data_IF_396374764310
#
_entry.id   IF_396374764310
#
_cell.length_a   1.000
_cell.length_b   1.000
_cell.length_c   1.000
_cell.angle_alpha   90.00
_cell.angle_beta   90.00
_cell.angle_gamma   90.00
#
_symmetry.space_group_name_H-M   'P 1'
#
loop_
_entity.id
_entity.type
_entity.pdbx_description
1 polymer ?
#
# COMPACT_ATOMS: atom_id res chain seq x y z
N UNK A 1 -7.65 21.37 3.52
CA UNK A 1 -6.76 21.62 2.57
C UNK A 1 -7.45 21.08 1.26
N UNK A 2 -7.22 21.56 0.18
CA UNK A 2 -7.64 20.86 -1.06
C UNK A 2 -7.22 19.53 -1.40
N UNK A 3 -8.27 18.41 -2.28
CA UNK A 3 -7.66 17.16 -2.13
C UNK A 3 -8.55 16.68 -3.55
N UNK A 4 -7.88 16.75 -4.67
CA UNK A 4 -8.18 16.27 -5.93
C UNK A 4 -8.22 14.50 -6.50
N UNK A 5 -8.79 13.59 -6.60
CA UNK A 5 -8.90 12.59 -6.72
C UNK A 5 -9.32 12.59 -7.92
N UNK A 6 -8.55 11.47 -8.67
CA UNK A 6 -8.45 11.02 -10.40
C UNK A 6 -8.39 9.76 -10.17
N UNK A 7 -9.14 8.91 -10.66
CA UNK A 7 -9.03 7.13 -10.90
C UNK A 7 -8.92 7.34 -12.05
N UNK A 8 -7.67 6.49 -12.11
CA UNK A 8 -6.72 6.39 -14.16
C UNK A 8 -7.34 4.90 -13.76
N UNK A 9 -7.77 4.10 -15.50
CA UNK A 9 -7.61 2.21 -15.93
C UNK A 9 -6.00 2.34 -15.82
N UNK A 10 -5.84 1.03 -15.37
CA UNK A 10 -4.10 0.97 -15.17
C UNK A 10 -4.24 -0.67 -15.76
N UNK A 11 -3.26 -1.13 -15.90
CA UNK A 11 -3.18 -2.54 -15.76
C UNK A 11 -2.62 -3.00 -13.97
N UNK A 12 -3.34 -3.57 -13.84
CA UNK A 12 -3.58 -3.83 -11.84
C UNK A 12 -3.76 -5.02 -11.54
N UNK A 13 -3.68 -5.49 -10.61
CA UNK A 13 -4.27 -6.79 -9.78
C UNK A 13 -5.28 -6.71 -9.06
N UNK A 14 -5.70 -5.10 -8.74
CA UNK A 14 -6.89 -4.85 -8.06
C UNK A 14 -8.28 -5.01 -8.70
N UNK A 15 -9.34 -5.58 -8.04
CA UNK A 15 -10.56 -5.79 -8.89
C UNK A 15 -11.10 -4.77 -9.60
N UNK A 16 -11.05 -3.25 -8.93
CA UNK A 16 -11.43 -2.43 -9.74
C UNK A 16 -10.46 -1.88 -11.13
N UNK A 17 -9.73 -2.03 -11.87
CA UNK A 17 -8.51 -2.04 -12.86
C UNK A 17 -8.30 -0.57 -12.92
N UNK A 18 -8.22 -0.07 -11.57
CA UNK A 18 -7.74 1.21 -11.30
C UNK A 18 -7.01 1.75 -10.55
N UNK A 19 -6.10 2.77 -10.00
CA UNK A 19 -5.53 3.32 -9.35
C UNK A 19 -5.95 5.29 -8.96
N UNK A 20 -5.92 5.09 -8.16
CA UNK A 20 -6.19 7.03 -7.61
C UNK A 20 -5.17 7.42 -7.80
N UNK A 21 -4.50 8.41 -8.20
CA UNK A 21 -3.96 9.57 -8.39
C UNK A 21 -4.19 10.79 -7.39
N UNK A 22 -4.14 11.24 -6.24
CA UNK A 22 -4.09 12.22 -5.60
C UNK A 22 -3.49 13.93 -6.04
N UNK A 23 -4.22 14.98 -6.04
CA UNK A 23 -3.22 16.18 -5.91
C UNK A 23 -3.66 17.07 -4.55
N UNK A 24 -2.87 17.01 -3.86
CA UNK A 24 -3.11 17.55 -2.20
C UNK A 24 -2.79 19.42 -2.55
N UNK A 25 -3.73 20.09 -2.04
CA UNK A 25 -2.79 21.60 -2.00
C UNK A 25 -3.59 22.42 -3.25
N UNK A 26 -3.70 23.57 -3.43
CA UNK A 26 -3.58 24.84 -4.14
C UNK A 26 -2.76 25.21 -4.77
N UNK A 27 -1.68 25.56 -4.22
CA UNK A 27 -0.62 25.99 -4.77
C UNK A 27 0.55 25.13 -4.29
N UNK A 28 1.46 24.96 -5.12
CA UNK A 28 2.87 24.09 -5.14
C UNK A 28 2.40 22.58 -5.15
N UNK A 29 1.25 22.55 -5.24
CA UNK A 29 0.30 20.93 -5.02
C UNK A 29 1.18 19.56 -4.70
N UNK A 30 0.85 18.59 -4.05
CA UNK A 30 1.93 17.42 -4.23
C UNK A 30 1.08 16.81 -4.79
N UNK A 31 1.50 15.83 -6.18
CA UNK A 31 1.13 15.01 -6.98
C UNK A 31 1.09 13.77 -6.05
N UNK A 32 0.76 12.54 -6.05
CA UNK A 32 0.73 11.30 -5.62
C UNK A 32 -0.03 10.08 -6.47
N UNK A 33 0.91 9.06 -6.47
CA UNK A 33 0.57 8.05 -6.90
C UNK A 33 0.29 8.55 -8.70
N UNK A 34 1.23 8.98 -9.39
CA UNK A 34 0.89 9.01 -10.50
C UNK A 34 0.93 7.81 -11.81
N UNK A 35 -0.18 7.21 -11.51
CA UNK A 35 -0.29 5.73 -12.49
C UNK A 35 0.18 5.47 -14.15
N UNK A 36 -0.07 6.63 -14.88
CA UNK A 36 -0.27 6.69 -16.20
C UNK A 36 -0.49 8.10 -16.79
N UNK A 37 0.03 8.71 -17.74
CA UNK A 37 -0.70 10.00 -18.14
C UNK A 37 -2.09 10.06 -18.72
N UNK A 38 -2.51 10.65 -17.75
CA UNK A 38 -4.20 11.26 -17.90
C UNK A 38 -4.15 13.19 -17.94
N UNK A 39 -5.11 13.09 -18.99
CA UNK A 39 -5.69 14.78 -19.19
C UNK A 39 -6.28 15.30 -18.24
N UNK A 40 -6.89 14.46 -17.12
CA UNK A 40 -6.80 15.44 -15.88
C UNK A 40 -6.03 15.52 -14.69
N UNK A 41 -4.92 15.07 -14.95
CA UNK A 41 -3.71 14.92 -14.35
C UNK A 41 -2.79 16.63 -14.89
N UNK A 42 -3.05 16.22 -16.36
CA UNK A 42 -2.07 17.69 -16.91
C UNK A 42 -2.93 19.03 -16.64
N UNK A 43 -3.84 18.73 -16.61
CA UNK A 43 -4.25 19.95 -16.36
C UNK A 43 -4.17 20.58 -14.95
N UNK A 44 -3.90 19.71 -13.77
CA UNK A 44 -3.20 20.45 -12.90
C UNK A 44 -1.70 20.80 -12.43
N UNK A 45 -1.11 20.23 -13.73
CA UNK A 45 0.56 20.46 -13.71
C UNK A 45 1.15 21.95 -13.54
N UNK A 46 0.33 22.86 -14.00
CA UNK A 46 0.59 24.32 -13.66
C UNK A 46 1.30 24.56 -11.71
N UNK A 47 -0.12 24.00 -11.21
CA UNK A 47 -0.02 24.19 -9.57
C UNK A 47 1.05 23.16 -8.79
N UNK A 48 1.86 21.78 -9.41
CA UNK A 48 2.20 20.85 -8.82
C UNK A 48 3.90 21.05 -8.89
N UNK A 49 4.25 21.21 -7.06
CA UNK A 49 5.18 21.59 -6.99
C UNK A 49 6.22 20.49 -6.55
N UNK A 50 5.64 19.30 -6.00
CA UNK A 50 6.04 18.01 -5.63
C UNK A 50 5.19 16.98 -6.01
N UNK A 51 6.01 15.82 -6.41
CA UNK A 51 5.99 14.79 -6.59
C UNK A 51 6.38 13.35 -5.80
N UNK A 52 5.74 12.72 -5.40
CA UNK A 52 5.85 11.49 -4.35
C UNK A 52 4.98 10.20 -4.67
N UNK A 53 5.08 8.89 -4.07
CA UNK A 53 4.62 7.66 -4.46
C UNK A 53 3.94 7.18 -2.77
N UNK A 54 3.23 6.32 -2.75
CA UNK A 54 3.12 5.69 -1.36
C UNK A 54 4.02 4.65 -1.18
N UNK A 55 3.95 4.02 -2.45
CA UNK A 55 4.83 2.55 -3.03
C UNK A 55 5.65 2.32 -4.24
N UNK A 56 6.07 1.79 -4.68
CA UNK A 56 7.01 1.46 -5.88
C UNK A 56 6.16 0.21 -6.66
N UNK A 57 4.98 -0.05 -6.34
CA UNK A 57 4.12 -0.98 -7.71
C UNK A 57 3.83 -0.48 -8.94
N UNK A 58 3.97 -0.97 -9.64
CA UNK A 58 3.86 -0.66 -11.32
C UNK A 58 2.47 0.32 -11.77
N UNK A 59 2.01 -0.13 -11.06
CA UNK A 59 0.06 0.47 -11.08
C UNK A 59 0.45 2.09 -10.00
N UNK A 60 1.20 2.19 -9.97
CA UNK A 60 0.98 3.65 -8.64
C UNK A 60 2.10 4.63 -9.68
N UNK A 61 3.23 4.24 -10.35
CA UNK A 61 4.67 5.28 -10.83
C UNK A 61 4.46 6.24 -12.23
N UNK A 62 3.84 4.95 -13.28
CA UNK A 62 4.12 4.93 -14.63
C UNK A 62 4.45 6.54 -15.06
N UNK A 63 3.81 7.25 -14.77
CA UNK A 63 4.18 8.73 -15.06
C UNK A 63 4.76 9.35 -14.06
N UNK A 64 5.42 9.17 -13.26
CA UNK A 64 6.38 9.95 -12.35
C UNK A 64 6.86 11.13 -13.04
N UNK A 65 8.57 10.01 -14.04
CA UNK A 65 9.04 10.92 -14.57
C UNK A 65 8.29 12.56 -15.56
N UNK A 66 7.66 11.86 -16.26
CA UNK A 66 6.80 12.53 -17.18
C UNK A 66 6.54 14.22 -16.61
N UNK A 67 5.83 13.67 -15.29
CA UNK A 67 4.85 14.87 -14.86
C UNK A 67 5.67 16.09 -13.68
N UNK A 68 6.99 15.12 -13.41
CA UNK A 68 8.27 15.35 -12.37
C UNK A 68 8.82 16.46 -13.50
N UNK A 69 9.12 16.06 -14.79
CA UNK A 69 10.13 16.86 -15.55
C UNK A 69 8.61 17.80 -16.10
N UNK A 70 7.62 17.57 -16.35
CA UNK A 70 6.39 18.93 -17.39
C UNK A 70 6.15 19.93 -16.18
N UNK A 71 6.06 19.56 -14.80
CA UNK A 71 5.74 20.49 -13.60
C UNK A 71 7.26 21.32 -12.96
N UNK A 72 8.57 21.04 -13.65
CA UNK A 72 9.60 21.34 -12.89
C UNK A 72 9.47 21.23 -11.37
N UNK A 73 8.80 19.48 -10.98
CA UNK A 73 8.56 19.20 -9.96
C UNK A 73 9.49 18.90 -8.38
N UNK A 74 9.77 18.99 -7.22
CA UNK A 74 10.96 18.35 -6.47
C UNK A 74 9.85 16.79 -6.47
N UNK A 75 10.95 16.05 -6.57
CA UNK A 75 10.51 14.88 -6.62
C UNK A 75 11.08 13.83 -5.33
N UNK A 76 10.27 13.33 -4.56
CA UNK A 76 10.35 12.90 -3.51
C UNK A 76 10.40 11.34 -3.19
N UNK A 77 11.00 10.39 -2.53
CA UNK A 77 11.67 9.41 -2.27
C UNK A 77 11.39 8.69 -0.76
N UNK A 78 11.27 7.60 -0.08
CA UNK A 78 11.39 7.11 1.06
C UNK A 78 12.93 7.12 1.06
N UNK A 79 13.67 7.69 2.50
CA UNK A 79 14.98 7.64 3.04
C UNK A 79 15.50 6.10 3.53
N UNK A 80 15.99 5.56 2.77
CA UNK A 80 17.05 4.49 1.92
C UNK A 80 16.25 3.81 1.02
N UNK A 81 15.29 4.36 0.04
CA UNK A 81 14.78 3.41 -1.18
C UNK A 81 14.90 3.75 -2.19
N UNK A 82 15.54 4.84 -2.82
CA UNK A 82 16.28 5.65 -3.99
C UNK A 82 16.99 4.50 -4.98
N UNK A 83 17.72 3.89 -4.36
CA UNK A 83 17.66 2.47 -5.37
C UNK A 83 16.81 1.29 -5.85
N UNK A 84 16.13 1.30 -5.61
CA UNK A 84 14.49 0.86 -5.76
C UNK A 84 13.49 2.00 -6.13
N UNK A 85 13.61 3.10 -6.00
CA UNK A 85 12.63 3.91 -6.39
C UNK A 85 12.90 4.58 -8.02
N UNK A 86 14.25 4.77 -8.32
CA UNK A 86 14.84 5.30 -9.73
C UNK A 86 14.31 4.08 -10.92
N UNK A 87 14.89 2.99 -10.62
CA UNK A 87 14.35 2.38 -11.89
C UNK A 87 12.73 2.15 -11.96
N UNK A 88 12.31 1.94 -10.91
CA UNK A 88 10.48 1.78 -11.03
C UNK A 88 9.84 3.19 -11.02
N UNK A 89 10.40 4.17 -11.29
CA UNK A 89 9.88 5.32 -11.33
C UNK A 89 10.27 6.03 -12.95
N UNK A 90 11.70 5.61 -13.13
CA UNK A 90 12.59 5.81 -14.29
C UNK A 90 12.58 8.12 -13.16
N UNK A 91 12.68 8.06 -12.33
CA UNK A 91 13.33 9.36 -11.82
C UNK A 91 14.10 9.53 -10.86
N UNK A 92 14.83 10.33 -10.61
CA UNK A 92 15.97 10.86 -9.94
C UNK A 92 15.12 11.65 -8.51
N UNK A 93 14.90 10.93 -7.34
CA UNK A 93 14.79 12.08 -6.25
C UNK A 93 15.86 13.06 -5.61
N UNK A 94 14.80 14.24 -5.88
CA UNK A 94 15.50 15.57 -4.88
C UNK A 94 15.70 15.33 -3.90
N UNK A 95 14.73 14.52 -3.13
CA UNK A 95 14.83 15.10 -1.59
C UNK A 95 14.23 13.66 -1.13
N UNK A 96 14.17 13.03 0.22
CA UNK A 96 14.09 12.16 0.86
C UNK A 96 12.93 12.34 1.79
N UNK A 97 12.18 11.38 2.43
CA UNK A 97 11.47 11.50 3.47
C UNK A 97 11.52 10.48 4.33
N UNK A 98 10.91 10.89 5.76
CA UNK A 98 10.96 10.00 6.60
C UNK A 98 9.87 9.85 7.10
N UNK A 99 9.30 8.93 8.25
CA UNK A 99 7.36 9.68 9.37
C UNK A 99 8.16 10.86 9.88
N UNK A 100 6.77 11.74 9.70
CA UNK A 100 6.63 13.14 10.39
C UNK A 100 7.14 13.78 9.33
N UNK A 101 7.77 13.32 8.23
CA UNK A 101 8.26 14.55 7.38
C UNK A 101 7.19 15.49 6.75
N UNK A 102 7.23 16.85 6.92
CA UNK A 102 6.07 17.50 6.37
C UNK A 102 6.68 18.14 4.75
N UNK A 103 5.57 17.88 3.65
CA UNK A 103 6.43 18.07 2.64
C UNK A 103 5.19 19.44 2.30
N UNK A 104 6.04 20.88 2.15
CA UNK A 104 4.86 21.52 1.31
C UNK A 104 4.08 21.97 0.26
N UNK A 105 2.82 22.13 0.41
CA UNK A 105 2.34 22.19 -0.79
C UNK A 105 1.33 23.79 -0.87
N UNK A 106 2.59 24.78 -1.04
CA UNK A 106 1.37 26.31 -0.79
C UNK A 106 0.67 26.82 0.51
N UNK A 107 0.35 25.79 1.37
CA UNK A 107 -0.41 26.19 2.24
C UNK A 107 0.12 25.21 3.67
N UNK A 108 -0.88 24.37 4.32
CA UNK A 108 -0.78 23.54 5.24
C UNK A 108 -0.24 21.97 4.37
N UNK A 109 0.87 21.86 4.93
CA UNK A 109 2.07 20.60 4.87
C UNK A 109 0.79 19.39 4.60
N UNK A 110 1.56 18.57 3.96
CA UNK A 110 1.31 17.05 4.08
C UNK A 110 2.08 16.38 4.78
N UNK A 111 1.88 15.63 5.63
CA UNK A 111 3.04 14.53 6.78
C UNK A 111 3.03 13.68 6.34
N UNK A 112 4.14 12.86 6.31
CA UNK A 112 4.47 11.71 6.03
C UNK A 112 4.17 10.48 7.26
N UNK A 113 3.11 9.43 6.95
CA UNK A 113 3.12 8.26 7.93
C UNK A 113 3.88 6.80 7.47
N UNK A 114 4.37 6.55 8.10
CA UNK A 114 5.09 5.38 7.85
C UNK A 114 4.25 4.11 7.94
N UNK A 115 3.24 3.42 7.26
CA UNK A 115 2.49 2.23 6.64
C UNK A 115 2.99 1.22 6.30
N UNK A 116 4.41 0.28 6.39
CA UNK A 116 4.67 -0.71 5.98
C UNK A 116 3.93 -1.86 6.04
N UNK A 117 4.07 -2.86 4.99
CA UNK A 117 3.65 -4.43 5.61
C UNK A 117 3.09 -4.83 3.87
N UNK A 118 2.45 -3.96 3.18
CA UNK A 118 2.01 -4.36 1.79
C UNK A 118 3.15 -4.28 1.13
N UNK A 119 4.06 -3.32 1.12
CA UNK A 119 5.53 -3.14 0.73
C UNK A 119 6.28 -2.81 1.82
N UNK A 120 7.53 -2.45 1.90
CA UNK A 120 8.62 -2.33 2.55
C UNK A 120 8.64 -0.41 2.82
N UNK A 121 8.87 0.04 1.91
CA UNK A 121 8.37 1.49 1.73
C UNK A 121 7.48 2.25 1.68
N UNK A 122 6.10 1.28 1.76
CA UNK A 122 4.96 2.05 2.01
C UNK A 122 4.52 3.18 3.32
N UNK A 123 4.41 4.28 2.75
CA UNK A 123 3.29 5.06 3.47
C UNK A 123 2.51 5.87 2.94
N UNK A 124 1.97 6.58 3.97
CA UNK A 124 0.64 7.21 3.33
C UNK A 124 0.58 8.90 3.98
N UNK A 125 0.13 9.65 2.88
CA UNK A 125 -0.17 11.15 3.16
C UNK A 125 -1.09 11.35 4.02
N UNK A 126 -0.76 12.33 5.57
CA UNK A 126 -1.71 13.03 6.06
C UNK A 126 -2.32 14.53 5.84
N UNK A 127 -3.30 14.70 5.49
CA UNK A 127 -3.91 15.52 5.45
C UNK A 127 -4.46 16.25 6.50
N UNK A 128 -5.12 17.37 6.74
CA UNK A 128 -6.26 18.18 7.55
C UNK A 128 -7.69 17.30 6.99
N UNK A 129 -8.41 16.30 7.98
CA UNK A 129 -9.13 15.18 7.84
C UNK A 129 -9.11 14.20 7.09
N UNK A 130 -8.18 14.00 6.27
CA UNK A 130 -7.89 12.92 5.62
C UNK A 130 -6.51 11.73 5.29
N UNK A 131 -6.31 10.91 4.93
CA UNK A 131 -5.32 10.02 4.88
C UNK A 131 -5.05 9.71 3.73
N UNK A 132 -4.54 9.71 2.56
CA UNK A 132 -4.30 8.99 1.39
C UNK A 132 -3.24 8.08 1.58
N UNK A 133 -3.90 6.69 1.57
CA UNK A 133 -3.89 5.43 2.14
C UNK A 133 -2.97 4.65 1.31
N UNK A 134 -2.71 4.65 -0.05
CA UNK A 134 -2.62 3.95 -1.15
C UNK A 134 -2.77 2.71 -0.82
N UNK A 135 -2.40 1.59 -0.62
CA UNK A 135 -2.37 -0.11 -1.04
C UNK A 135 -2.82 -0.30 0.73
N UNK A 136 -2.83 0.25 1.58
CA UNK A 136 -3.33 -0.15 2.98
C UNK A 136 -4.37 -0.50 3.37
N UNK A 137 -5.51 0.01 2.95
CA UNK A 137 -6.84 -0.35 2.92
C UNK A 137 -7.44 -0.11 1.71
N UNK A 138 -8.76 -1.17 2.15
CA UNK A 138 -9.82 -0.76 0.94
C UNK A 138 -11.38 -0.58 1.04
N UNK A 139 -12.12 -0.37 0.83
CA UNK A 139 -13.64 -0.61 1.65
C UNK A 139 -14.06 -1.85 1.35
N UNK A 140 -13.60 -2.29 0.41
CA UNK A 140 -14.05 -4.18 -0.01
C UNK A 140 -13.62 -4.91 -0.23
N UNK A 141 -13.07 -6.22 0.60
CA UNK A 141 -12.21 -7.02 0.09
C UNK A 141 -11.35 -6.73 1.47
N UNK A 142 -9.94 -7.53 0.66
CA UNK A 142 -8.45 -6.90 0.51
C UNK A 142 -7.49 -6.53 0.35
N UNK A 143 -6.54 -6.06 0.78
CA UNK A 143 -5.40 -5.62 -0.08
C UNK A 143 -4.21 -6.85 -0.18
N UNK A 144 -3.33 -6.83 -1.18
CA UNK A 144 -2.34 -8.47 -1.30
C UNK A 144 -1.43 -8.00 0.06
N UNK A 145 -1.00 -8.83 0.94
CA UNK A 145 0.32 -8.55 1.97
C UNK A 145 0.88 -10.09 1.56
N UNK A 146 1.87 -10.07 0.71
CA UNK A 146 2.89 -11.49 0.61
C UNK A 146 4.08 -11.14 0.23
N UNK A 147 4.51 -12.58 0.11
CA UNK A 147 6.30 -12.52 0.38
C UNK A 147 6.03 -11.89 -1.76
N UNK A 148 7.14 -11.19 -2.34
CA UNK A 148 8.52 -11.27 -1.20
C UNK A 148 8.29 -9.78 -0.68
N UNK A 149 7.77 -8.99 -1.05
CA UNK A 149 7.64 -7.89 -0.12
C UNK A 149 7.08 -7.33 1.19
N UNK A 150 5.66 -8.44 1.27
CA UNK A 150 4.53 -8.17 1.96
C UNK A 150 5.26 -8.10 3.37
N UNK A 151 5.34 -7.33 4.51
CA UNK A 151 5.45 -8.76 5.57
C UNK A 151 4.13 -8.27 6.34
N UNK A 152 3.18 -8.96 6.89
CA UNK A 152 2.14 -9.42 7.84
C UNK A 152 1.90 -8.66 9.02
N UNK A 153 3.50 -8.63 9.99
CA UNK A 153 3.20 -8.07 10.69
C UNK A 153 3.43 -6.56 10.74
N UNK A 154 3.98 -6.16 10.26
CA UNK A 154 4.11 -4.56 9.98
C UNK A 154 2.79 -4.18 9.57
N UNK A 155 2.56 -4.87 8.71
CA UNK A 155 0.57 -4.70 8.13
C UNK A 155 -0.17 -4.59 9.03
N UNK A 156 -0.25 -5.58 9.48
CA UNK A 156 -1.39 -5.50 11.08
C UNK A 156 -1.00 -4.23 12.09
N UNK A 157 0.48 -3.85 12.29
CA UNK A 157 0.86 -2.86 12.95
C UNK A 157 0.40 -1.23 12.22
N UNK A 158 0.46 -1.55 11.04
CA UNK A 158 0.11 0.13 10.05
C UNK A 158 -1.45 0.58 10.35
N UNK A 159 -2.49 -0.92 10.86
CA UNK A 159 -3.62 -0.72 10.63
C UNK A 159 -4.02 -0.39 11.65
N UNK A 160 -3.47 -0.86 12.46
CA UNK A 160 -4.09 -0.44 14.52
C UNK A 160 -3.48 1.19 14.47
N UNK A 161 -2.08 1.92 13.56
CA UNK A 161 -1.56 2.61 13.70
C UNK A 161 -2.60 3.86 13.35
N UNK A 162 -3.26 3.80 12.08
CA UNK A 162 -4.13 4.40 11.54
C UNK A 162 -5.47 4.89 12.30
N UNK A 163 -6.15 3.82 13.15
CA UNK A 163 -6.97 3.58 14.03
C UNK A 163 -6.55 4.73 15.26
N UNK A 164 -5.34 4.80 15.75
CA UNK A 164 -5.12 5.72 16.13
C UNK A 164 -4.97 7.07 16.28
N UNK A 165 -3.93 7.12 14.45
CA UNK A 165 -4.13 8.48 14.41
C UNK A 165 -5.60 8.72 13.79
N UNK A 166 -6.71 8.10 13.59
CA UNK A 166 -8.16 8.54 13.69
C UNK A 166 -8.69 10.42 12.45
N UNK A 167 -7.80 9.10 11.33
CA UNK A 167 -7.96 10.79 10.44
C UNK A 167 -10.04 10.21 10.13
N UNK A 168 -10.65 11.81 9.54
CA UNK A 168 -12.03 11.34 9.33
C UNK A 168 -12.43 10.38 8.16
N UNK A 169 -11.23 10.46 7.28
CA UNK A 169 -11.59 9.51 6.07
C UNK A 169 -10.10 8.71 5.82
N UNK A 170 -10.27 7.53 4.67
CA UNK A 170 -9.19 7.28 4.17
C UNK A 170 -9.27 7.41 2.36
N UNK A 171 -8.51 7.68 1.75
CA UNK A 171 -8.22 8.10 0.36
C UNK A 171 -7.24 6.93 -0.59
N UNK A 172 -7.86 5.80 -0.36
CA UNK A 172 -7.21 5.04 -1.03
C UNK A 172 -7.29 4.48 -2.52
N UNK A 173 -6.04 4.17 -2.78
CA UNK A 173 -5.71 3.97 -4.15
C UNK A 173 -6.59 2.99 -5.15
N UNK A 174 -6.92 2.00 -4.79
CA UNK A 174 -8.41 1.10 -5.09
C UNK A 174 -9.36 0.99 -4.55
N UNK A 175 -10.62 1.29 -4.97
CA UNK A 175 -12.03 1.01 -4.73
C UNK A 175 -12.59 2.67 -4.28
N UNK A 176 -13.77 2.92 -3.60
CA UNK A 176 -14.30 4.24 -3.22
C UNK A 176 -13.31 4.72 -1.97
N UNK A 177 -13.88 5.90 -1.14
CA UNK A 177 -13.08 6.70 -0.37
C UNK A 177 -13.78 5.54 1.02
N UNK A 178 -12.99 5.77 2.21
CA UNK A 178 -13.59 5.09 3.24
C UNK A 178 -14.03 6.40 4.58
N UNK A 179 -15.12 6.12 4.71
CA UNK A 179 -15.53 7.15 5.81
C UNK A 179 -15.58 6.55 7.13
N UNK A 180 -15.77 5.13 7.38
CA UNK A 180 -15.72 4.89 8.76
C UNK A 180 -14.49 3.90 8.34
N UNK A 181 -13.25 4.55 9.01
CA UNK A 181 -12.09 4.23 9.07
C UNK A 181 -11.64 3.34 10.37
N UNK A 182 -12.04 3.11 10.96
CA UNK A 182 -12.64 2.44 12.16
C UNK A 182 -12.70 0.70 11.62
N UNK A 183 -13.98 0.70 12.06
CA UNK A 183 -14.37 0.07 11.40
C UNK A 183 -13.75 -1.28 10.13
N UNK A 184 -13.57 -0.13 9.17
CA UNK A 184 -12.68 -0.70 8.05
C UNK A 184 -11.23 -1.04 8.20
N UNK A 185 -10.40 -1.18 9.17
CA UNK A 185 -9.39 -1.34 9.82
C UNK A 185 -9.32 -2.17 10.81
N UNK A 186 -10.44 -2.49 11.48
CA UNK A 186 -11.03 -3.68 11.96
C UNK A 186 -10.99 -4.75 11.70
N UNK A 187 -11.86 -4.22 10.48
CA UNK A 187 -12.90 -5.60 9.28
C UNK A 187 -11.28 -6.35 8.89
N UNK A 188 -10.52 -5.67 8.72
CA UNK A 188 -9.00 -6.11 7.74
C UNK A 188 -8.68 -6.68 8.62
N UNK A 189 -7.99 -6.27 9.69
CA UNK A 189 -7.62 -7.17 10.87
C UNK A 189 -8.06 -8.05 11.20
N UNK A 190 -9.12 -8.28 11.28
CA UNK A 190 -10.15 -9.55 12.14
C UNK A 190 -9.73 -10.35 11.01
N UNK A 191 -9.85 -10.09 9.74
CA UNK A 191 -9.92 -10.60 8.53
C UNK A 191 -8.08 -11.41 7.95
N UNK A 192 -7.35 -10.72 8.75
CA UNK A 192 -6.40 -11.52 8.64
C UNK A 192 -5.53 -12.41 9.89
N UNK A 193 -6.90 -11.82 11.05
CA UNK A 193 -6.05 -13.05 12.29
C UNK A 193 -7.17 -14.10 12.24
N UNK A 194 -8.15 -14.36 11.30
CA UNK A 194 -8.94 -15.04 10.73
C UNK A 194 -7.90 -16.18 9.78
N UNK A 195 -7.75 -15.55 8.61
CA UNK A 195 -6.73 -16.58 7.87
C UNK A 195 -5.45 -17.09 8.78
N UNK A 196 -5.03 -16.17 9.69
CA UNK A 196 -3.76 -16.95 10.27
C UNK A 196 -3.78 -18.12 10.59
N UNK A 197 -5.16 -18.24 11.76
CA UNK A 197 -5.46 -18.92 12.71
C UNK A 197 -5.62 -20.52 11.41
N UNK A 198 -6.58 -20.47 10.50
CA UNK A 198 -6.44 -21.27 9.52
C UNK A 198 -5.05 -22.03 9.09
N UNK A 199 -4.42 -21.00 8.66
CA UNK A 199 -3.08 -21.48 8.13
C UNK A 199 -2.27 -21.91 9.38
N UNK A 200 -2.31 -21.74 10.46
CA UNK A 200 -1.88 -22.26 11.69
C UNK A 200 -2.12 -23.94 11.74
N UNK A 201 -3.92 -23.91 11.76
CA UNK A 201 -4.79 -25.27 11.83
C UNK A 201 -4.20 -25.94 10.78
N UNK A 202 -4.17 -25.73 9.61
CA UNK A 202 -3.28 -26.78 8.62
C UNK A 202 -2.26 -27.05 8.50
N UNK A 203 -1.35 -26.38 9.19
CA UNK A 203 0.27 -26.84 9.76
C UNK A 203 0.18 -27.95 10.34
N UNK A 204 -1.15 -27.32 11.73
CA UNK A 204 -1.42 -28.46 12.74
C UNK A 204 -1.96 -29.85 12.49
N UNK A 205 -2.15 -29.71 10.95
CA UNK A 205 -3.25 -31.10 10.56
C UNK A 205 -2.13 -32.02 9.68
N UNK A 206 -1.21 -31.43 10.14
CA UNK A 206 0.13 -32.19 8.69
C UNK A 206 0.04 -31.04 7.45
N UNK A 207 -0.57 -29.99 7.42
CA UNK A 207 0.01 -29.83 5.86
C UNK A 207 1.51 -29.23 5.96
N UNK A 208 2.39 -28.86 4.97
CA UNK A 208 3.88 -28.76 4.80
C UNK A 208 4.06 -27.77 4.27
N UNK A 209 3.58 -27.83 3.03
CA UNK A 209 4.02 -26.98 1.81
C UNK A 209 3.17 -25.73 1.80
N UNK A 210 3.36 -24.69 0.96
CA UNK A 210 2.76 -23.31 0.75
C UNK A 210 0.86 -23.94 0.21
N UNK A 211 1.61 -24.77 -1.33
CA UNK A 211 0.38 -25.32 -1.67
C UNK A 211 -0.79 -25.81 -0.60
N UNK A 212 -0.15 -27.27 -0.03
CA UNK A 212 -1.02 -27.99 0.88
C UNK A 212 -1.65 -27.22 2.07
N UNK A 213 -0.82 -25.83 2.51
CA UNK A 213 -1.49 -25.28 3.31
C UNK A 213 -2.63 -24.19 2.99
N UNK A 214 -2.26 -23.99 1.06
CA UNK A 214 -3.21 -22.86 0.85
C UNK A 214 -4.51 -23.78 1.08
N UNK A 215 -4.88 -24.76 0.04
CA UNK A 215 -5.64 -25.56 -0.13
C UNK A 215 -6.16 -26.34 1.24
N UNK A 216 -5.48 -26.49 2.15
CA UNK A 216 -6.83 -26.56 3.33
C UNK A 216 -7.30 -25.13 4.14
N UNK A 217 -6.21 -24.32 3.90
CA UNK A 217 -7.07 -22.90 4.80
C UNK A 217 -7.83 -21.96 3.65
N UNK A 218 -8.30 -22.47 2.55
CA UNK A 218 -9.13 -21.69 1.68
C UNK A 218 -9.93 -22.65 1.03
N UNK A 219 -11.19 -21.79 1.25
CA UNK A 219 -12.36 -22.44 0.97
C UNK A 219 -12.80 -21.74 -0.58
N UNK A 220 -12.37 -20.88 -0.84
CA UNK A 220 -12.83 -20.01 -2.54
C UNK A 220 -12.36 -20.89 -3.53
N UNK A 221 -12.72 -20.79 -4.35
CA UNK A 221 -12.31 -20.32 -5.90
C UNK A 221 -10.91 -19.65 -5.78
N UNK A 222 -9.96 -20.10 -6.07
CA UNK A 222 -8.74 -19.10 -6.26
C UNK A 222 -8.29 -19.04 -7.79
N UNK A 223 -8.92 -19.26 -8.71
CA UNK A 223 -8.69 -19.16 -10.03
C UNK A 223 -8.33 -18.02 -10.65
N UNK A 224 -6.79 -17.66 -10.87
CA UNK A 224 -6.40 -16.34 -11.30
C UNK A 224 -5.97 -15.57 -10.35
N UNK A 225 -6.20 -16.20 -8.86
CA UNK A 225 -5.05 -15.47 -7.97
C UNK A 225 -4.53 -16.74 -7.09
N UNK A 226 -3.87 -17.50 -7.55
CA UNK A 226 -3.64 -18.46 -6.95
C UNK A 226 -2.30 -18.23 -5.96
N UNK A 227 -1.36 -17.38 -7.25
CA UNK A 227 0.00 -16.93 -6.66
C UNK A 227 0.08 -15.34 -5.51
N UNK A 228 -0.64 -14.78 -5.68
CA UNK A 228 -1.34 -13.92 -4.47
C UNK A 228 -1.61 -14.55 -3.11
N UNK A 229 -2.74 -15.51 -3.58
CA UNK A 229 -3.46 -16.43 -2.68
C UNK A 229 -1.75 -16.91 -1.74
N UNK A 230 -0.66 -17.86 -2.59
CA UNK A 230 0.03 -18.42 -1.86
C UNK A 230 1.09 -17.45 -1.86
N UNK A 231 1.23 -16.05 -2.09
CA UNK A 231 2.26 -15.19 -1.32
C UNK A 231 1.52 -15.04 0.20
N UNK A 232 0.61 -14.79 0.06
CA UNK A 232 -0.18 -14.24 1.59
C UNK A 232 -0.10 -15.50 2.38
N UNK A 233 0.00 -16.70 1.90
CA UNK A 233 0.04 -17.72 2.92
C UNK A 233 1.55 -17.40 3.77
N UNK A 234 2.50 -17.49 2.35
CA UNK A 234 3.84 -17.29 2.96
C UNK A 234 3.82 -16.22 4.16
N UNK A 235 3.51 -15.01 4.18
CA UNK A 235 3.85 -13.85 4.97
C UNK A 235 3.15 -14.29 6.37
N UNK A 236 1.95 -14.98 5.93
CA UNK A 236 1.62 -15.71 7.36
C UNK A 236 1.96 -16.36 8.20
N UNK A 237 3.14 -17.33 7.34
CA UNK A 237 3.71 -18.65 8.11
C UNK A 237 5.03 -17.73 8.24
N UNK A 238 5.62 -16.73 8.02
CA UNK A 238 6.78 -15.85 8.12
C UNK A 238 6.31 -15.29 10.08
N UNK A 239 5.09 -14.81 9.73
CA UNK A 239 4.62 -14.29 11.18
C UNK A 239 4.75 -15.09 12.17
N UNK A 240 3.95 -16.18 11.47
CA UNK A 240 3.96 -17.06 12.81
C UNK A 240 5.08 -17.95 13.46
N UNK A 241 5.73 -18.08 12.40
CA UNK A 241 7.78 -18.21 12.63
C UNK A 241 8.01 -17.68 13.28
N UNK A 242 8.06 -16.24 13.46
CA UNK A 242 8.42 -15.07 14.19
C UNK A 242 7.67 -15.35 15.18
N UNK A 243 6.94 -15.41 15.66
CA UNK A 243 6.15 -15.33 17.19
C UNK A 243 6.13 -17.16 17.48
N UNK A 244 7.04 -18.00 16.96
CA UNK A 244 7.36 -18.69 17.87
C UNK A 244 6.06 -20.14 17.62
N UNK A 245 5.05 -19.92 16.73
CA UNK A 245 3.80 -20.83 16.92
C UNK A 245 4.59 -22.09 15.94
N UNK A 246 4.89 -21.77 14.53
CA UNK A 246 5.62 -22.64 13.35
C UNK A 246 7.12 -22.64 13.55
N UNK A 247 7.73 -23.68 12.85
CA UNK A 247 8.93 -23.42 12.11
C UNK A 247 8.58 -23.33 10.75
N UNK A 248 9.46 -22.68 9.63
CA UNK A 248 9.26 -22.00 8.22
C UNK A 248 10.71 -22.00 7.85
N UNK A 249 11.12 -22.47 7.20
CA UNK A 249 12.75 -22.77 6.67
C UNK A 249 12.70 -21.97 4.99
N UNK A 250 11.34 -21.05 5.19
CA UNK A 250 10.97 -20.63 3.35
C UNK A 250 10.67 -21.71 2.31
N UNK A 251 10.21 -23.13 2.66
CA UNK A 251 10.05 -24.24 1.59
C UNK A 251 8.65 -24.71 2.79
N UNK A 252 8.71 -25.72 3.95
CA UNK A 252 8.10 -26.33 4.60
C UNK A 252 7.72 -25.69 6.21
N UNK A 253 6.33 -25.35 6.46
CA UNK A 253 6.22 -25.26 7.51
C UNK A 253 5.89 -26.77 8.34
N UNK A 254 6.35 -26.42 9.91
CA UNK A 254 6.46 -27.99 10.60
C UNK A 254 5.56 -27.39 12.29
N UNK A 255 4.81 -27.79 12.94
CA UNK A 255 4.32 -27.21 14.64
C UNK A 255 5.69 -26.98 14.64
N UNK A 256 5.37 -25.88 15.84
CA UNK A 256 6.53 -25.55 17.03
C UNK A 256 6.96 -26.52 17.92
#
# INVERSE_FOLDING_TARGET
MYVERIPIEVPTRAPTGRTACYVLGREEALLVDPPAPDERIEAELDRVGSVAVTHHHPDHVGAVAEYAEAADATVWCRRGRAEAFTPATNATPDRVFSEGTEIPTGGEPVVVRDTPGHAPEHVAFETPGALVSGDLAVAEGSVVVGDPEGDMRAYLASLRRVVGLAPERLLPAHGPEIDDVRATCERLVAHRLDRERRVLEAVEAGNRTVTDVLDAAYEKDLTGVEDLAGATVRAHLEKLAAEGHVRWDGARADPA
#
